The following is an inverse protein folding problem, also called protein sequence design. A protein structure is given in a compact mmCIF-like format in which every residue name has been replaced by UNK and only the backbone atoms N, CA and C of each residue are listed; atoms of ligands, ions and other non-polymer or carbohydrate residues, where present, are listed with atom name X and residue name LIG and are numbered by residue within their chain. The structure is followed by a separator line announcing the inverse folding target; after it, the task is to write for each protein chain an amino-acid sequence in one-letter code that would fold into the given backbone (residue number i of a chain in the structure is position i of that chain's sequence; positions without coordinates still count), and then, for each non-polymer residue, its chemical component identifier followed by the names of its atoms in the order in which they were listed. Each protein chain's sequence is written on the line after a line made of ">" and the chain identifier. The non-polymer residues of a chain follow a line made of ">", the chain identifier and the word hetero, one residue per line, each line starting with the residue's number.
data_IF_200244480184
#
_entry.id   IF_200244480184
#
_cell.length_a   1.000
_cell.length_b   1.000
_cell.length_c   1.000
_cell.angle_alpha   90.00
_cell.angle_beta   90.00
_cell.angle_gamma   90.00
#
_symmetry.space_group_name_H-M   'P 1'
#
loop_
_entity.id
_entity.type
_entity.pdbx_description
1 polymer ?
#
# COMPACT_ATOMS: atom_id res chain seq x y z
N UNK A 1 15.00 -37.71 -13.31
CA UNK A 1 13.49 -36.91 -13.67
C UNK A 1 12.79 -36.73 -12.29
N UNK A 2 12.46 -36.56 -11.73
CA UNK A 2 11.79 -36.99 -9.97
C UNK A 2 12.21 -35.65 -9.37
N UNK A 3 13.46 -35.91 -9.30
CA UNK A 3 14.70 -34.53 -8.43
C UNK A 3 14.37 -32.94 -9.02
N UNK A 4 14.29 -32.83 -10.19
CA UNK A 4 13.81 -32.17 -10.75
C UNK A 4 12.49 -31.28 -10.52
N UNK A 5 11.98 -32.16 -10.31
CA UNK A 5 10.20 -31.95 -10.48
C UNK A 5 9.89 -31.21 -8.70
N UNK A 6 10.94 -31.68 -8.07
CA UNK A 6 10.47 -31.83 -6.61
C UNK A 6 11.27 -30.75 -6.09
N UNK A 7 12.38 -30.15 -6.87
CA UNK A 7 13.52 -29.19 -7.11
C UNK A 7 12.56 -27.50 -7.37
N UNK A 8 11.72 -28.32 -8.31
CA UNK A 8 10.88 -27.30 -8.76
C UNK A 8 9.53 -26.79 -7.77
N UNK A 9 9.03 -27.85 -6.92
CA UNK A 9 7.96 -27.36 -5.74
C UNK A 9 8.33 -26.48 -4.87
N UNK A 10 9.84 -27.09 -4.65
CA UNK A 10 10.60 -26.06 -3.46
C UNK A 10 10.52 -24.65 -3.96
N UNK A 11 11.09 -24.36 -4.83
CA UNK A 11 11.24 -23.08 -5.54
C UNK A 11 9.46 -22.19 -5.16
N UNK A 12 8.76 -22.74 -5.80
CA UNK A 12 7.38 -21.89 -6.03
C UNK A 12 7.05 -22.22 -4.98
N UNK A 13 7.11 -22.84 -3.62
CA UNK A 13 6.97 -22.63 -2.37
C UNK A 13 7.36 -21.61 -1.57
N UNK A 14 8.81 -21.20 -1.95
CA UNK A 14 9.73 -20.15 -0.98
C UNK A 14 9.27 -18.94 -1.96
N UNK A 15 8.64 -18.89 -3.41
CA UNK A 15 7.87 -17.54 -3.31
C UNK A 15 7.23 -16.89 -2.93
N UNK A 16 5.97 -18.00 -2.64
CA UNK A 16 4.63 -17.61 -1.89
C UNK A 16 4.98 -17.41 -0.11
N UNK A 17 6.20 -17.60 0.33
CA UNK A 17 6.69 -17.69 1.73
C UNK A 17 6.97 -16.01 1.50
N UNK A 18 8.24 -15.16 0.75
CA UNK A 18 8.43 -14.10 0.84
C UNK A 18 7.43 -12.89 0.67
N UNK A 19 6.16 -13.40 -0.71
CA UNK A 19 5.46 -12.33 -0.53
C UNK A 19 4.83 -12.40 1.02
N UNK A 20 4.10 -13.35 1.49
CA UNK A 20 3.74 -13.26 2.38
C UNK A 20 4.52 -12.25 3.74
N UNK A 21 6.11 -12.65 3.42
CA UNK A 21 7.08 -12.01 4.36
C UNK A 21 6.76 -10.52 4.65
N UNK A 22 6.92 -10.05 3.01
CA UNK A 22 6.58 -8.45 2.03
C UNK A 22 5.48 -8.25 3.51
N UNK A 23 4.25 -8.74 3.16
CA UNK A 23 3.39 -7.96 3.78
C UNK A 23 3.08 -7.82 4.89
N UNK A 24 3.91 -8.70 5.81
CA UNK A 24 3.64 -8.73 7.33
C UNK A 24 4.24 -7.17 7.75
N UNK A 25 5.60 -6.79 6.94
CA UNK A 25 6.88 -6.32 7.29
C UNK A 25 6.50 -4.72 6.87
N UNK A 26 5.57 -4.90 5.73
CA UNK A 26 4.57 -3.40 5.53
C UNK A 26 3.66 -3.13 6.30
N UNK A 27 2.61 -4.04 6.69
CA UNK A 27 1.87 -3.89 7.80
C UNK A 27 2.40 -3.45 9.36
N UNK A 28 3.09 -3.86 9.56
CA UNK A 28 4.56 -3.81 10.93
C UNK A 28 4.98 -1.86 10.42
N UNK A 29 5.51 -1.72 9.37
CA UNK A 29 5.86 -0.54 9.24
C UNK A 29 4.64 1.03 9.31
N UNK A 30 3.88 0.65 8.99
CA UNK A 30 2.18 1.21 8.41
C UNK A 30 1.78 1.26 10.30
N UNK A 31 2.00 0.67 10.94
CA UNK A 31 1.86 0.46 12.12
C UNK A 31 2.43 1.22 13.09
N UNK A 32 3.60 1.25 12.52
CA UNK A 32 4.75 2.33 13.35
C UNK A 32 4.88 3.13 13.07
N UNK A 33 4.40 4.10 11.55
CA UNK A 33 4.49 5.49 11.36
C UNK A 33 4.17 6.46 12.64
N UNK A 34 5.01 7.36 12.32
CA UNK A 34 5.40 8.54 12.87
C UNK A 34 6.01 9.73 12.61
N UNK A 35 6.29 9.28 11.61
CA UNK A 35 6.93 10.82 11.05
C UNK A 35 7.15 10.45 9.26
N UNK A 36 7.87 11.39 8.55
CA UNK A 36 8.11 11.33 7.11
C UNK A 36 8.90 10.26 6.78
N UNK A 37 9.87 9.80 7.73
CA UNK A 37 11.17 8.76 7.13
C UNK A 37 9.83 7.13 7.40
N UNK A 38 9.19 7.36 7.75
CA UNK A 38 8.37 5.92 7.94
C UNK A 38 7.75 5.75 6.92
N UNK A 39 7.10 6.72 6.35
CA UNK A 39 6.02 6.67 5.46
C UNK A 39 6.67 6.59 4.25
N UNK A 40 8.17 7.04 3.87
CA UNK A 40 9.18 7.05 2.58
C UNK A 40 9.71 5.52 2.62
N UNK A 41 9.76 4.90 4.28
CA UNK A 41 9.90 3.12 4.02
C UNK A 41 8.98 2.26 3.31
N UNK A 42 7.68 3.22 4.10
CA UNK A 42 6.78 2.44 4.15
C UNK A 42 6.07 2.02 2.13
N UNK A 43 6.62 3.68 1.22
CA UNK A 43 6.29 4.16 -0.19
C UNK A 43 7.26 2.64 -0.60
N UNK A 44 8.63 2.82 0.18
CA UNK A 44 9.67 1.73 -0.92
C UNK A 44 9.44 0.55 -0.89
N UNK A 45 8.58 -0.10 0.27
CA UNK A 45 8.92 -1.45 1.10
C UNK A 45 7.55 -1.54 0.07
N UNK A 46 6.82 -0.91 -0.18
CA UNK A 46 5.30 -1.69 -0.97
C UNK A 46 4.99 -1.15 -2.70
N UNK A 47 6.51 -1.43 -2.77
CA UNK A 47 6.82 -1.14 -4.49
C UNK A 47 6.25 -2.07 -5.12
N UNK A 48 5.42 -3.16 -4.88
CA UNK A 48 4.82 -4.52 -6.07
C UNK A 48 3.53 -3.91 -6.13
N UNK A 49 3.42 -3.81 -7.85
CA UNK A 49 2.62 -3.85 -8.65
C UNK A 49 1.45 -5.11 -9.14
N UNK A 50 1.78 -5.83 -8.63
CA UNK A 50 1.19 -7.38 -9.08
C UNK A 50 0.17 -7.69 -7.65
N UNK A 51 0.64 -6.82 -6.29
CA UNK A 51 -0.62 -7.98 -5.31
C UNK A 51 -0.68 -6.21 -4.97
N UNK A 52 -2.80 -6.50 -4.98
CA UNK A 52 -3.46 -5.61 -5.12
C UNK A 52 -3.31 -4.68 -3.11
N UNK A 53 -3.15 -5.67 -2.10
CA UNK A 53 -2.88 -5.28 -1.10
C UNK A 53 -1.45 -4.43 -0.71
N UNK A 54 -1.01 -4.49 -1.13
CA UNK A 54 0.65 -4.11 -1.20
C UNK A 54 0.31 -2.57 -2.09
N UNK A 55 -0.01 -2.80 -3.10
CA UNK A 55 0.08 -1.02 -3.91
C UNK A 55 -1.41 -0.43 -3.43
N UNK A 56 -2.09 -0.89 -2.75
CA UNK A 56 -3.07 -0.14 -1.57
C UNK A 56 -2.33 0.38 -0.49
N UNK A 57 -1.61 -0.02 0.00
CA UNK A 57 -0.32 0.57 1.07
C UNK A 57 0.69 1.40 0.51
N UNK A 58 0.81 1.32 -0.83
CA UNK A 58 1.89 2.27 -1.42
C UNK A 58 0.90 3.58 -1.96
N UNK A 59 -0.03 3.58 -2.65
CA UNK A 59 -0.86 4.73 -2.67
C UNK A 59 -1.46 5.38 -1.34
N UNK A 60 -1.63 4.70 -0.23
CA UNK A 60 -1.53 5.18 1.26
C UNK A 60 -0.12 5.95 1.38
N UNK A 61 0.18 5.84 1.38
CA UNK A 61 1.61 5.62 1.64
C UNK A 61 2.12 7.26 0.81
N UNK A 62 1.60 7.33 -0.34
CA UNK A 62 1.70 8.28 -1.16
C UNK A 62 0.83 9.36 -0.46
N UNK A 63 -0.22 9.41 -0.21
CA UNK A 63 -1.23 10.27 0.41
C UNK A 63 -0.84 10.44 1.77
N UNK A 64 -0.10 9.70 2.40
CA UNK A 64 -0.05 10.45 3.80
C UNK A 64 1.19 11.40 3.50
N UNK A 65 1.92 11.08 2.84
CA UNK A 65 3.41 12.55 1.95
C UNK A 65 2.67 13.45 1.93
N UNK A 66 1.22 13.50 1.86
CA UNK A 66 0.69 15.25 1.39
C UNK A 66 1.09 16.38 2.40
N UNK A 67 0.62 15.17 3.52
CA UNK A 67 0.65 16.60 4.85
C UNK A 67 2.26 17.27 4.65
N UNK A 68 3.37 16.49 4.13
CA UNK A 68 4.34 17.24 4.18
C UNK A 68 5.01 17.80 2.69
N UNK A 69 3.87 18.31 1.82
CA UNK A 69 4.06 19.23 1.08
C UNK A 69 3.32 20.69 1.01
N UNK A 70 4.11 21.29 0.52
CA UNK A 70 3.88 22.76 0.26
C UNK A 70 2.91 23.27 -0.30
N UNK A 71 3.18 22.71 -1.59
CA UNK A 71 1.89 23.28 -2.63
C UNK A 71 0.36 22.70 -2.40
N UNK A 72 -0.21 23.54 -2.57
CA UNK A 72 -2.06 22.99 -1.97
C UNK A 72 -2.29 22.40 -3.42
N UNK A 73 -1.69 23.20 -4.73
CA UNK A 73 -2.28 22.38 -6.11
C UNK A 73 -2.18 21.45 -6.37
N UNK A 74 -0.65 20.80 -5.91
CA UNK A 74 -0.23 19.73 -6.00
C UNK A 74 -0.80 17.99 -5.18
N UNK A 75 -0.97 18.93 -3.51
CA UNK A 75 -1.65 18.44 -2.97
C UNK A 75 -2.79 17.73 -3.67
N UNK A 76 -3.58 18.52 -3.86
CA UNK A 76 -4.89 18.49 -4.30
C UNK A 76 -5.19 17.30 -5.99
N UNK A 77 -3.96 17.68 -6.92
CA UNK A 77 -3.98 16.38 -7.93
C UNK A 77 -3.25 15.53 -7.19
N UNK A 78 -2.98 15.16 -6.26
CA UNK A 78 -1.99 13.78 -6.22
C UNK A 78 -2.98 13.31 -5.32
N UNK A 79 -4.15 13.86 -4.66
CA UNK A 79 -5.12 13.51 -3.64
C UNK A 79 -6.29 13.04 -4.23
N UNK A 80 -6.33 13.48 -5.45
CA UNK A 80 -7.54 12.99 -6.30
C UNK A 80 -7.08 11.31 -6.95
N UNK A 81 -6.02 11.94 -7.94
CA UNK A 81 -5.20 10.87 -8.85
C UNK A 81 -5.41 9.23 -7.56
N UNK A 82 -4.58 9.58 -6.49
CA UNK A 82 -4.22 8.58 -5.79
C UNK A 82 -5.79 8.07 -5.26
N UNK A 83 -6.30 8.83 -5.02
CA UNK A 83 -7.84 8.24 -4.47
C UNK A 83 -8.44 7.53 -5.46
N UNK A 84 -8.51 7.78 -6.64
CA UNK A 84 -9.04 6.97 -7.69
C UNK A 84 -8.94 5.59 -7.83
N UNK A 85 -7.38 5.75 -7.70
CA UNK A 85 -6.47 4.73 -7.89
C UNK A 85 -6.79 3.21 -6.61
N UNK A 86 -6.65 4.24 -5.42
CA UNK A 86 -7.09 2.98 -4.13
C UNK A 86 -8.90 2.51 -4.52
N UNK A 87 -9.83 3.43 -4.82
CA UNK A 87 -11.31 3.34 -5.19
C UNK A 87 -11.15 2.04 -6.30
N UNK A 88 -10.23 2.08 -7.61
CA UNK A 88 -9.74 0.92 -8.53
C UNK A 88 -9.48 -0.05 -7.87
N UNK A 89 -8.78 -0.20 -6.92
CA UNK A 89 -8.08 -1.39 -6.42
C UNK A 89 -9.49 -1.88 -5.33
N UNK A 90 -10.42 -0.79 -4.90
CA UNK A 90 -11.45 -1.81 -3.92
C UNK A 90 -12.49 -2.03 -4.95
N UNK A 91 -12.66 -1.64 -6.13
CA UNK A 91 -13.82 -2.55 -7.30
C UNK A 91 -13.65 -3.49 -7.75
N UNK A 92 -11.93 -3.85 -7.90
CA UNK A 92 -11.66 -4.86 -8.66
C UNK A 92 -11.52 -6.02 -7.25
N UNK A 93 -11.48 -5.71 -6.33
CA UNK A 93 -11.29 -6.47 -4.75
C UNK A 93 -12.26 -6.17 -3.89
N UNK A 94 -13.64 -6.75 -3.84
CA UNK A 94 -14.36 -6.56 -3.39
C UNK A 94 -14.73 -7.02 -1.91
N UNK A 95 -14.23 -8.13 -1.92
CA UNK A 95 -14.09 -9.11 -0.86
C UNK A 95 -12.81 -8.47 -0.36
N UNK A 96 -11.96 -7.88 -0.11
CA UNK A 96 -10.52 -7.91 0.68
C UNK A 96 -10.88 -6.55 1.66
N UNK A 97 -11.04 -6.54 2.81
CA UNK A 97 -11.76 -6.01 4.04
C UNK A 97 -10.64 -5.12 4.13
N UNK A 98 -9.17 -5.37 4.43
CA UNK A 98 -7.79 -4.66 4.48
C UNK A 98 -7.81 -3.30 3.48
N UNK A 99 -7.93 -3.88 2.09
CA UNK A 99 -8.13 -2.58 1.30
C UNK A 99 -8.82 -1.36 1.83
N UNK A 100 -10.94 -1.73 2.11
CA UNK A 100 -11.36 -0.83 2.49
C UNK A 100 -10.98 -0.37 3.93
N UNK A 101 -10.27 -1.12 4.97
CA UNK A 101 -9.47 -0.40 5.74
C UNK A 101 -8.95 0.72 5.95
N UNK A 102 -8.00 0.28 5.12
CA UNK A 102 -6.71 1.43 4.51
C UNK A 102 -7.69 2.89 4.49
N UNK A 103 -8.87 2.47 3.11
CA UNK A 103 -9.41 3.42 3.02
C UNK A 103 -10.11 4.50 3.69
N UNK A 104 -10.57 3.71 4.57
CA UNK A 104 -11.76 4.40 5.63
C UNK A 104 -10.69 5.43 6.74
N UNK A 105 -9.16 4.69 6.84
CA UNK A 105 -8.18 4.93 8.05
C UNK A 105 -7.86 6.88 6.71
N UNK A 106 -8.18 6.78 5.77
CA UNK A 106 -7.35 7.77 4.75
C UNK A 106 -8.51 9.11 5.15
N UNK A 107 -9.92 8.57 4.95
CA UNK A 107 -10.80 9.38 5.30
C UNK A 107 -11.00 10.13 6.73
N UNK A 108 -10.46 9.31 8.07
CA UNK A 108 -10.21 10.05 9.00
C UNK A 108 -9.49 10.68 8.96
N UNK A 109 -7.95 10.97 8.21
CA UNK A 109 -7.17 11.68 8.42
C UNK A 109 -7.15 12.57 7.36
N UNK A 110 -8.14 12.82 7.20
CA UNK A 110 -8.33 13.93 5.39
C UNK A 110 -7.18 15.56 6.48
N UNK A 111 -6.54 15.80 5.22
CA UNK A 111 -5.89 16.66 5.52
C UNK A 111 -6.64 18.32 5.33
N UNK A 112 -6.29 19.17 6.25
CA UNK A 112 -7.42 20.11 6.85
C UNK A 112 -7.91 20.62 5.77
N UNK A 113 -6.67 20.89 4.50
CA UNK A 113 -7.58 21.53 2.98
C UNK A 113 -8.68 20.83 2.75
N UNK A 114 -9.22 19.78 2.94
CA UNK A 114 -9.72 18.60 2.84
C UNK A 114 -11.31 19.00 3.31
N UNK A 115 -10.85 19.48 4.41
CA UNK A 115 -11.93 19.65 5.52
C UNK A 115 -13.53 20.47 5.03
N UNK A 116 -12.98 21.24 4.12
CA UNK A 116 -14.00 21.82 3.85
C UNK A 116 -14.93 21.68 2.69
#
# INVERSE_FOLDING_TARGET
>A
MKICLFSLTILISTACFCQENQLIEIRSCFKSIEGINEIKTLIDMSNNLDDPVILAYHYTGKLMMLDYSNNPFEKYKVFKTKTKQIDSIISKNQKNIEIRLLRYALQKKKPLFLKI
#
